data_IF_586227071953
#
_entry.id   IF_586227071953
#
_cell.length_a   1.000
_cell.length_b   1.000
_cell.length_c   1.000
_cell.angle_alpha   90.00
_cell.angle_beta   90.00
_cell.angle_gamma   90.00
#
_symmetry.space_group_name_H-M   'P 1'
#
loop_
_entity.id
_entity.type
_entity.pdbx_description
1 polymer ?
#
# COMPACT_ATOMS: atom_id res chain seq x y z
N UNK A 1 28.67 1.87 -14.36
CA UNK A 1 27.68 2.86 -14.45
C UNK A 1 26.12 2.52 -14.34
N UNK A 2 25.98 2.16 -13.26
CA UNK A 2 24.39 1.59 -13.25
C UNK A 2 23.14 2.71 -13.47
N UNK A 3 22.84 2.64 -14.91
CA UNK A 3 21.58 3.87 -14.96
C UNK A 3 20.56 3.59 -13.71
N UNK A 4 20.77 4.70 -13.01
CA UNK A 4 19.34 4.73 -11.77
C UNK A 4 18.22 5.45 -12.88
N UNK A 5 17.52 4.68 -13.63
CA UNK A 5 16.54 4.81 -13.93
C UNK A 5 15.42 5.83 -13.32
N UNK A 6 15.63 6.83 -13.30
CA UNK A 6 14.12 7.99 -12.82
C UNK A 6 12.55 6.75 -12.82
N UNK A 7 12.57 6.21 -11.55
CA UNK A 7 11.68 5.50 -11.42
C UNK A 7 9.94 6.72 -11.61
N UNK A 8 8.75 6.28 -12.01
CA UNK A 8 8.29 7.76 -12.10
C UNK A 8 6.98 7.45 -11.16
N UNK A 9 6.43 8.33 -10.06
CA UNK A 9 5.68 8.22 -9.29
C UNK A 9 4.48 7.53 -10.15
N UNK A 10 3.43 6.41 -10.11
CA UNK A 10 2.58 5.81 -11.14
C UNK A 10 1.32 6.16 -10.07
N UNK A 11 0.41 6.73 -11.49
CA UNK A 11 -0.99 7.18 -10.73
C UNK A 11 -2.02 5.60 -10.29
N UNK A 12 -3.18 5.56 -9.14
CA UNK A 12 -3.71 4.70 -8.97
C UNK A 12 -4.97 5.54 -8.59
N UNK A 13 -6.03 5.23 -8.68
CA UNK A 13 -7.29 6.24 -8.31
C UNK A 13 -8.63 5.36 -8.46
N UNK A 14 -8.97 5.20 -7.31
CA UNK A 14 -10.29 4.90 -6.80
C UNK A 14 -11.91 5.90 -7.15
N UNK A 15 -12.70 5.13 -7.70
CA UNK A 15 -13.89 6.01 -8.19
C UNK A 15 -15.18 5.80 -7.43
N UNK A 16 -15.61 6.76 -6.86
CA UNK A 16 -17.20 6.44 -6.31
C UNK A 16 -17.94 5.71 -6.95
N UNK A 17 -19.02 5.12 -6.19
CA UNK A 17 -19.88 3.85 -7.14
C UNK A 17 -20.48 4.71 -7.88
N UNK A 18 -21.21 4.90 -9.00
CA UNK A 18 -22.15 4.81 -9.39
C UNK A 18 -21.78 6.50 -10.35
N UNK A 19 -20.24 6.81 -10.03
CA UNK A 19 -19.85 7.89 -10.66
C UNK A 19 -18.23 8.04 -11.09
N UNK A 20 -17.80 9.41 -12.04
CA UNK A 20 -16.86 9.33 -12.46
C UNK A 20 -15.56 10.42 -11.79
N UNK A 21 -16.09 10.46 -10.11
CA UNK A 21 -15.51 11.09 -9.14
C UNK A 21 -14.57 10.64 -8.80
N UNK A 22 -13.17 10.71 -8.37
CA UNK A 22 -12.54 10.23 -7.89
C UNK A 22 -12.94 10.54 -6.28
N UNK A 23 -12.29 9.32 -5.54
CA UNK A 23 -12.44 9.27 -4.10
C UNK A 23 -11.13 8.95 -3.32
N UNK A 24 -10.66 8.58 -3.49
CA UNK A 24 -8.71 8.39 -3.21
C UNK A 24 -7.83 8.70 -4.72
N UNK A 25 -6.93 9.16 -4.79
CA UNK A 25 -5.80 9.23 -5.77
C UNK A 25 -4.87 9.16 -4.83
N UNK A 26 -3.85 8.46 -5.64
CA UNK A 26 -2.79 7.91 -5.25
C UNK A 26 -1.64 7.75 -5.98
N UNK A 27 -0.61 8.69 -6.11
CA UNK A 27 0.88 8.63 -6.94
C UNK A 27 1.97 8.14 -5.91
N UNK A 28 2.23 6.78 -6.71
CA UNK A 28 3.31 6.28 -5.90
C UNK A 28 4.46 5.51 -6.56
N UNK A 29 5.15 5.69 -6.03
CA UNK A 29 6.31 4.96 -6.43
C UNK A 29 7.14 3.90 -4.96
N UNK A 30 7.36 3.11 -5.23
CA UNK A 30 7.43 2.21 -4.14
C UNK A 30 8.27 0.65 -4.51
N UNK A 31 8.59 0.20 -3.61
CA UNK A 31 9.23 -1.36 -3.68
C UNK A 31 8.59 -1.90 -2.42
N UNK A 32 8.16 -3.29 -2.62
CA UNK A 32 8.07 -4.27 -1.25
C UNK A 32 8.41 -5.65 -1.26
N UNK A 33 9.85 -5.54 -0.86
CA UNK A 33 10.29 -6.84 -0.53
C UNK A 33 10.27 -8.18 0.75
N UNK A 34 9.58 -9.24 -0.37
CA UNK A 34 8.84 -10.50 0.59
C UNK A 34 9.85 -11.06 0.69
N UNK A 35 10.39 -11.85 1.93
CA UNK A 35 10.92 -12.59 1.99
C UNK A 35 10.74 -14.33 2.38
N UNK A 36 10.63 -15.48 2.17
CA UNK A 36 10.19 -16.57 2.83
C UNK A 36 11.29 -16.94 3.08
N UNK A 37 11.48 -17.18 4.58
CA UNK A 37 12.64 -17.89 5.39
C UNK A 37 12.16 -19.11 5.78
N UNK A 38 13.00 -20.23 5.74
CA UNK A 38 12.78 -21.82 6.36
C UNK A 38 14.28 -21.75 7.31
N UNK A 39 13.92 -22.37 8.46
CA UNK A 39 14.91 -22.94 8.96
C UNK A 39 16.43 -21.60 9.28
N UNK A 40 15.54 -20.16 9.67
CA UNK A 40 15.91 -18.94 9.61
C UNK A 40 16.87 -18.86 8.30
N UNK A 41 16.93 -19.11 6.87
CA UNK A 41 17.36 -18.85 5.79
C UNK A 41 16.71 -18.58 5.24
N UNK A 42 16.79 -17.27 4.20
CA UNK A 42 16.03 -16.90 2.98
C UNK A 42 16.08 -18.14 2.24
N UNK A 43 14.72 -18.41 1.91
CA UNK A 43 14.56 -19.17 0.78
C UNK A 43 14.53 -18.67 -0.07
N UNK A 44 12.97 -17.92 -0.53
CA UNK A 44 12.97 -16.71 -1.63
C UNK A 44 12.45 -15.63 -1.71
N UNK A 45 12.89 -14.80 -2.23
CA UNK A 45 12.62 -13.31 -1.98
C UNK A 45 11.89 -12.84 -3.61
N UNK A 46 10.27 -11.64 -3.50
CA UNK A 46 10.09 -11.51 -4.29
C UNK A 46 9.94 -10.10 -3.87
N UNK A 47 10.15 -9.56 -4.68
CA UNK A 47 9.76 -7.63 -5.06
C UNK A 47 8.39 -7.58 -5.88
N UNK A 48 7.32 -6.56 -5.37
CA UNK A 48 6.23 -6.29 -5.77
C UNK A 48 7.22 -5.11 -6.36
N UNK A 49 6.81 -3.86 -6.89
CA UNK A 49 6.75 -2.83 -7.46
C UNK A 49 5.68 -2.28 -8.05
N UNK A 50 5.80 -0.66 -8.03
CA UNK A 50 4.58 0.18 -8.52
C UNK A 50 4.63 0.37 -9.97
N UNK A 51 5.46 -0.70 -10.46
CA UNK A 51 5.45 -0.75 -12.36
C UNK A 51 5.11 -2.10 -12.53
N UNK A 52 4.59 -3.07 -11.85
CA UNK A 52 4.27 -4.32 -12.31
C UNK A 52 2.67 -4.41 -12.75
N UNK A 53 3.24 -4.80 -13.98
CA UNK A 53 1.89 -5.07 -14.88
C UNK A 53 1.33 -5.52 -14.07
N UNK A 54 -0.44 -5.29 -14.61
CA UNK A 54 -1.36 -5.70 -14.37
C UNK A 54 -2.33 -5.21 -12.82
N UNK A 55 -1.57 -4.81 -11.98
CA UNK A 55 -1.86 -4.20 -10.88
C UNK A 55 -3.19 -3.42 -10.85
N UNK A 56 -4.40 -4.04 -10.80
CA UNK A 56 -5.73 -3.12 -10.39
C UNK A 56 -5.79 -2.76 -9.24
N UNK A 57 -7.11 -1.95 -9.33
CA UNK A 57 -7.16 -1.09 -8.00
C UNK A 57 -8.97 -1.69 -7.81
N UNK A 58 -9.08 -1.65 -6.53
CA UNK A 58 -10.48 -1.47 -6.01
C UNK A 58 -10.34 -1.27 -4.82
N UNK A 59 -11.55 -1.18 -4.16
CA UNK A 59 -11.84 -0.39 -2.86
C UNK A 59 -13.08 -0.14 -2.21
N UNK A 60 -13.30 0.66 -0.90
CA UNK A 60 -14.47 1.53 -0.34
C UNK A 60 -14.53 3.09 -0.46
N UNK A 61 -15.70 3.34 -1.05
CA UNK A 61 -15.73 4.99 -1.11
C UNK A 61 -16.56 5.58 -0.58
N UNK A 62 -16.89 4.89 0.59
CA UNK A 62 -18.05 5.97 1.35
C UNK A 62 -17.80 5.94 2.87
N UNK A 63 -18.09 6.58 3.56
CA UNK A 63 -18.46 6.48 5.27
C UNK A 63 -17.10 7.17 5.75
N UNK A 64 -16.54 6.64 6.85
CA UNK A 64 -15.22 7.56 7.92
C UNK A 64 -14.14 6.76 7.46
N UNK A 65 -14.23 6.20 6.24
CA UNK A 65 -13.10 4.97 6.23
C UNK A 65 -12.82 5.13 4.61
N UNK A 66 -11.97 5.49 3.78
CA UNK A 66 -11.85 5.24 2.50
C UNK A 66 -10.66 4.19 2.28
N UNK A 67 -11.02 3.26 1.38
CA UNK A 67 -10.12 2.27 1.37
C UNK A 67 -9.75 1.59 -0.13
N UNK A 68 -8.22 2.07 -0.54
CA UNK A 68 -7.84 1.22 -1.85
C UNK A 68 -6.59 0.11 -1.44
N UNK A 69 -7.53 -0.82 -2.41
CA UNK A 69 -6.34 -2.19 -2.64
C UNK A 69 -5.93 -2.41 -3.96
N UNK A 70 -4.36 -2.13 -4.10
CA UNK A 70 -3.62 -2.10 -4.90
C UNK A 70 -3.59 -3.94 -4.88
N UNK A 71 -4.08 -4.61 -5.85
CA UNK A 71 -4.07 -5.87 -6.74
C UNK A 71 -3.00 -6.07 -7.54
N UNK A 72 -2.57 -6.81 -7.01
CA UNK A 72 -0.95 -7.41 -7.70
C UNK A 72 -1.53 -8.85 -8.18
N UNK A 73 -2.37 -10.09 -6.86
CA UNK A 73 -2.80 -10.96 -8.04
C UNK A 73 -4.70 -11.14 -7.42
N UNK A 74 -5.28 -12.11 -7.45
CA UNK A 74 -6.58 -11.99 -7.06
C UNK A 74 -6.26 -12.02 -5.23
N UNK A 75 -5.71 -12.61 -4.74
CA UNK A 75 -6.30 -12.43 -3.73
C UNK A 75 -4.78 -11.88 -2.68
N UNK A 76 -4.05 -11.42 -3.49
CA UNK A 76 -2.66 -10.87 -3.14
C UNK A 76 -2.77 -9.00 -3.45
N UNK A 77 -3.06 -8.49 -2.02
CA UNK A 77 -2.30 -7.01 -2.26
C UNK A 77 -2.19 -5.98 -1.60
N UNK A 78 -1.85 -4.68 -1.75
CA UNK A 78 -1.19 -3.48 -0.77
C UNK A 78 -2.32 -2.96 -0.64
N UNK A 79 -2.88 -2.53 0.33
CA UNK A 79 -4.38 -1.87 0.71
C UNK A 79 -3.41 -0.50 1.09
N UNK A 80 -4.28 0.68 1.15
CA UNK A 80 -4.26 2.30 1.49
C UNK A 80 -5.54 2.73 2.39
N UNK A 81 -5.79 2.77 3.76
CA UNK A 81 -6.86 2.99 4.31
C UNK A 81 -6.77 4.38 5.01
N UNK A 82 -7.59 5.62 4.48
CA UNK A 82 -7.62 6.95 5.12
C UNK A 82 -8.90 6.65 6.07
N UNK A 83 -8.59 7.26 7.36
CA UNK A 83 -9.61 7.10 8.00
C UNK A 83 -9.48 8.92 8.96
N UNK A 84 -11.03 9.09 9.25
CA UNK A 84 -11.20 10.41 9.90
C UNK A 84 -10.85 9.95 11.35
N UNK A 85 -10.14 10.90 11.62
CA UNK A 85 -9.89 10.42 13.65
C UNK A 85 -10.49 11.20 14.12
N UNK A 86 -11.66 10.94 14.92
CA UNK A 86 -12.74 11.27 15.97
C UNK A 86 -11.93 12.10 16.44
N UNK A 87 -12.47 13.31 17.03
CA UNK A 87 -12.13 14.29 17.72
C UNK A 87 -10.39 15.21 17.71
N UNK A 88 -10.45 14.69 16.08
CA UNK A 88 -9.19 15.97 15.74
C UNK A 88 -9.90 16.16 14.32
N UNK A 89 -11.40 17.27 14.74
CA UNK A 89 -11.54 18.00 13.61
C UNK A 89 -11.37 16.72 12.33
N UNK A 90 -10.98 17.53 11.27
CA UNK A 90 -10.90 16.98 9.52
C UNK A 90 -9.64 15.87 9.23
N UNK A 91 -8.83 15.91 10.74
CA UNK A 91 -7.77 15.15 10.54
C UNK A 91 -7.81 13.40 9.92
N UNK A 92 -7.52 13.22 8.99
CA UNK A 92 -7.12 12.04 8.54
C UNK A 92 -5.98 10.77 9.08
N UNK A 93 -6.16 9.58 9.62
CA UNK A 93 -4.82 8.83 9.76
C UNK A 93 -4.89 8.01 8.10
N UNK A 94 -3.89 7.87 7.45
CA UNK A 94 -3.73 6.72 6.76
C UNK A 94 -2.92 5.36 7.16
N UNK A 95 -3.27 4.56 6.75
CA UNK A 95 -3.06 3.20 7.41
C UNK A 95 -2.89 2.07 6.04
N UNK A 96 -1.57 1.70 6.44
CA UNK A 96 -1.48 0.89 5.23
C UNK A 96 -0.79 -0.83 5.64
N UNK A 97 -1.32 -1.47 5.10
CA UNK A 97 -0.76 -3.00 4.72
C UNK A 97 -0.83 -3.80 3.69
N UNK A 98 -0.15 -4.78 3.98
CA UNK A 98 0.43 -6.11 2.55
C UNK A 98 -0.69 -7.28 3.35
N UNK A 99 -1.34 -7.53 1.91
CA UNK A 99 -1.86 -9.30 2.31
C UNK A 99 -1.33 -10.26 0.87
N UNK A 100 -0.97 -10.71 1.39
CA UNK A 100 -0.54 -12.44 -0.19
C UNK A 100 -0.98 -13.50 0.45
N UNK A 101 -1.37 -14.28 -0.77
CA UNK A 101 -1.18 -15.40 -0.55
C UNK A 101 0.16 -16.24 -1.03
N UNK A 102 0.97 -16.79 -0.17
CA UNK A 102 2.91 -17.00 -0.32
C UNK A 102 2.62 -18.36 -2.04
N UNK A 103 1.49 -18.73 -1.95
CA UNK A 103 1.62 -19.41 -3.14
C UNK A 103 1.28 -18.35 -4.57
N UNK A 104 0.40 -17.66 -4.56
CA UNK A 104 0.44 -16.72 -5.54
C UNK A 104 1.51 -15.89 -5.69
N UNK A 105 2.27 -15.27 -4.79
CA UNK A 105 3.69 -14.82 -4.68
C UNK A 105 4.68 -15.37 -5.14
N UNK A 106 4.97 -16.52 -5.03
CA UNK A 106 6.07 -17.41 -4.60
C UNK A 106 5.91 -18.72 -5.65
N UNK A 107 4.56 -18.99 -5.89
CA UNK A 107 4.56 -20.54 -6.57
C UNK A 107 4.34 -21.47 -5.99
N UNK A 108 4.27 -22.12 -6.10
CA UNK A 108 3.96 -24.19 -5.34
C UNK A 108 5.55 -24.16 -4.47
N UNK A 109 6.45 -23.15 -4.95
CA UNK A 109 7.75 -23.72 -4.24
C UNK A 109 7.99 -23.47 -2.87
N UNK A 110 6.88 -22.34 -2.24
CA UNK A 110 6.22 -21.88 -1.06
C UNK A 110 5.01 -22.48 -0.94
N UNK A 111 4.70 -23.57 -0.16
CA UNK A 111 3.10 -24.38 -0.14
C UNK A 111 2.11 -23.77 1.18
N UNK A 112 2.72 -22.63 1.24
CA UNK A 112 1.54 -22.19 2.19
C UNK A 112 0.33 -21.32 1.34
N UNK A 113 -0.52 -22.23 1.32
CA UNK A 113 -1.86 -21.68 0.50
C UNK A 113 -2.60 -20.74 1.65
N UNK A 114 -2.54 -20.47 2.80
CA UNK A 114 -2.58 -19.39 3.73
C UNK A 114 -2.40 -18.21 3.55
N UNK A 115 -3.78 -17.29 3.55
CA UNK A 115 -3.39 -15.50 3.36
C UNK A 115 -2.71 -15.23 4.71
N UNK A 116 -1.48 -13.96 4.51
CA UNK A 116 -0.61 -13.78 5.17
C UNK A 116 -1.03 -12.15 5.12
N UNK A 117 -0.78 -11.89 6.51
CA UNK A 117 -1.66 -10.09 6.37
C UNK A 117 -0.27 -9.39 7.51
N UNK A 118 -0.23 -8.34 6.37
CA UNK A 118 1.39 -7.36 7.47
C UNK A 118 0.95 -6.34 7.96
N UNK A 119 1.32 -5.24 8.44
CA UNK A 119 0.63 -3.54 8.14
C UNK A 119 1.81 -3.02 8.48
N UNK A 120 1.89 -1.63 8.03
CA UNK A 120 2.80 -0.90 8.66
C UNK A 120 2.55 -0.11 9.74
N UNK A 121 3.54 -0.17 10.81
CA UNK A 121 3.34 0.11 12.01
C UNK A 121 3.31 1.46 12.25
N UNK A 122 3.78 2.75 11.20
CA UNK A 122 3.89 4.13 11.60
C UNK A 122 2.85 4.26 10.73
N UNK A 123 1.50 4.87 11.05
CA UNK A 123 0.28 5.63 10.31
C UNK A 123 0.90 6.82 9.89
N UNK A 124 0.42 7.29 8.92
CA UNK A 124 0.64 8.95 8.32
C UNK A 124 -0.60 9.90 8.91
N UNK A 125 -0.44 11.11 9.42
CA UNK A 125 -1.54 11.71 9.67
C UNK A 125 -1.34 13.23 8.95
N UNK A 126 -2.88 12.98 8.38
CA UNK A 126 -2.71 14.41 7.76
C UNK A 126 -3.88 15.28 8.77
N UNK A 127 -4.02 16.26 8.21
CA UNK A 127 -4.39 17.59 9.46
C UNK A 127 -5.70 18.02 8.95
N UNK A 128 -5.82 17.52 7.63
CA UNK A 128 -7.00 18.36 6.85
C UNK A 128 -7.78 16.92 5.79
N UNK A 129 -8.78 16.89 5.49
CA UNK A 129 -9.75 15.85 4.52
C UNK A 129 -9.78 16.48 3.27
N UNK A 130 -9.22 17.45 3.26
CA UNK A 130 -9.77 18.43 1.84
C UNK A 130 -7.61 18.25 0.75
N UNK A 131 -6.57 18.19 2.26
CA UNK A 131 -5.18 18.02 1.36
C UNK A 131 -4.93 16.98 1.22
N UNK A 132 -3.89 16.49 0.08
CA UNK A 132 -3.13 16.04 -0.15
C UNK A 132 -1.79 15.45 0.70
N UNK A 133 -1.67 14.42 1.37
CA UNK A 133 0.41 14.14 1.75
C UNK A 133 1.10 13.78 0.61
N UNK A 134 2.10 14.30 0.30
CA UNK A 134 3.29 14.52 -0.23
C UNK A 134 4.65 14.15 0.78
N UNK A 135 5.13 12.81 0.43
CA UNK A 135 6.28 13.18 0.25
C UNK A 135 7.21 12.34 -0.46
N UNK A 136 8.60 12.97 -1.00
CA UNK A 136 9.79 12.82 -1.90
C UNK A 136 10.82 12.19 -1.46
N UNK A 137 10.83 12.18 -0.10
CA UNK A 137 12.18 11.42 0.98
C UNK A 137 12.01 9.97 0.77
N UNK A 138 12.96 9.35 0.35
CA UNK A 138 12.60 7.98 0.83
C UNK A 138 12.61 7.51 2.15
N UNK A 139 11.69 6.19 2.21
CA UNK A 139 11.76 5.81 3.35
C UNK A 139 11.57 4.52 2.82
N UNK A 140 11.42 3.72 4.33
CA UNK A 140 11.67 2.17 4.50
C UNK A 140 11.31 1.99 5.96
N UNK A 141 10.24 1.03 5.50
CA UNK A 141 9.25 0.43 6.88
C UNK A 141 9.57 -1.22 6.59
N UNK A 142 10.28 -1.61 7.82
CA UNK A 142 9.47 -3.21 8.10
C UNK A 142 8.24 -3.51 8.45
N UNK A 143 7.36 -4.13 7.87
CA UNK A 143 5.82 -4.29 8.32
C UNK A 143 6.01 -5.44 9.21
N UNK A 144 4.94 -5.13 10.04
CA UNK A 144 4.71 -6.31 11.12
C UNK A 144 3.88 -7.83 10.66
N UNK A 145 3.86 -8.40 11.03
CA UNK A 145 2.90 -10.06 10.83
C UNK A 145 1.93 -9.73 11.82
N UNK A 146 0.14 -9.73 11.74
CA UNK A 146 -0.55 -10.34 12.91
C UNK A 146 -0.83 -10.96 13.22
N UNK A 147 -0.09 -12.55 12.63
CA UNK A 147 -0.71 -13.25 13.01
C UNK A 147 0.68 -14.91 12.90
N UNK A 148 1.00 -15.44 13.47
CA UNK A 148 1.35 -16.32 13.39
C UNK A 148 1.38 -17.30 12.30
N UNK A 149 2.94 -17.41 11.36
CA UNK A 149 2.55 -17.91 9.91
C UNK A 149 2.23 -19.53 9.79
N UNK A 150 1.92 -19.74 9.21
CA UNK A 150 1.55 -21.56 9.19
C UNK A 150 2.32 -22.43 8.79
N UNK A 151 3.05 -23.22 8.97
CA UNK A 151 4.07 -24.07 8.48
C UNK A 151 5.52 -23.77 9.27
N UNK A 152 6.51 -24.34 7.78
CA UNK A 152 7.61 -24.23 8.44
C UNK A 152 8.46 -23.05 8.02
N UNK A 153 7.45 -22.24 7.28
CA UNK A 153 7.94 -20.89 6.84
C UNK A 153 7.24 -19.47 7.79
N UNK A 154 8.70 -18.68 8.14
CA UNK A 154 7.86 -16.95 8.11
C UNK A 154 8.23 -16.34 6.82
N UNK A 155 8.03 -15.10 7.52
CA UNK A 155 8.12 -14.17 5.90
C UNK A 155 8.20 -12.62 6.68
N UNK A 156 9.54 -12.56 5.92
CA UNK A 156 9.66 -11.07 6.42
C UNK A 156 9.16 -10.05 5.58
N UNK A 157 8.91 -8.75 5.57
CA UNK A 157 8.10 -7.76 4.78
C UNK A 157 8.51 -5.96 4.73
N UNK A 158 9.82 -5.96 3.72
CA UNK A 158 10.26 -4.66 4.11
C UNK A 158 9.62 -3.64 2.55
N UNK A 159 8.98 -2.75 3.30
CA UNK A 159 8.08 -2.09 2.26
C UNK A 159 9.25 -0.44 1.76
N UNK A 160 9.90 0.13 0.54
CA UNK A 160 10.37 1.33 0.21
C UNK A 160 9.36 2.27 -0.06
N UNK A 161 9.08 3.19 0.14
CA UNK A 161 8.44 4.08 -0.94
C UNK A 161 9.64 5.31 -0.95
N UNK A 162 9.95 5.28 -2.51
CA UNK A 162 10.46 6.19 -2.94
C UNK A 162 10.26 8.00 -3.07
N UNK A 163 9.04 8.00 -3.37
CA UNK A 163 7.98 8.85 -3.35
C UNK A 163 6.42 8.97 -3.75
N UNK A 164 5.32 9.17 -2.23
CA UNK A 164 4.13 9.57 -2.66
C UNK A 164 3.51 11.13 -2.85
N UNK A 165 2.40 10.58 -3.02
CA UNK A 165 1.65 11.81 -3.19
C UNK A 165 0.21 11.07 -3.06
N UNK A 166 -0.88 11.03 -1.47
CA UNK A 166 -1.86 10.40 -1.84
C UNK A 166 -2.81 11.40 -1.33
N UNK A 167 -4.47 11.14 -1.65
CA UNK A 167 -5.28 11.80 -0.76
C UNK A 167 -6.90 11.05 -0.81
N UNK A 168 -7.73 10.60 0.12
CA UNK A 168 -8.75 10.42 0.58
C UNK A 168 -10.04 11.03 0.88
N UNK A 169 -11.06 10.59 0.46
CA UNK A 169 -12.01 11.86 0.90
C UNK A 169 -12.35 12.74 -0.46
N UNK A 170 -12.24 14.02 -0.23
CA UNK A 170 -12.23 15.32 -0.66
C UNK A 170 -11.73 15.64 -1.76
N UNK A 171 -11.68 14.87 -3.12
CA UNK A 171 -11.14 14.86 -4.22
C UNK A 171 -11.88 15.89 -5.16
N UNK A 172 -11.69 17.09 -5.54
CA UNK A 172 -11.88 17.96 -6.32
C UNK A 172 -11.88 17.91 -7.48
N UNK A 173 -12.39 18.28 -9.00
CA UNK A 173 -11.94 17.85 -10.22
C UNK A 173 -11.19 16.96 -10.51
N UNK A 174 -11.13 15.68 -10.11
CA UNK A 174 -10.06 14.50 -9.67
C UNK A 174 -8.39 15.83 -10.53
N UNK A 175 -8.35 16.08 -9.35
CA UNK A 175 -7.21 16.71 -8.43
C UNK A 175 -7.24 16.47 -7.02
N UNK A 176 -5.35 16.30 -6.94
CA UNK A 176 -4.89 16.90 -5.39
C UNK A 176 -5.28 18.28 -4.98
N UNK A 177 -5.44 18.27 -3.82
CA UNK A 177 -5.93 19.04 -2.95
C UNK A 177 -4.22 19.90 -3.04
N UNK A 178 -4.80 20.83 -1.70
CA UNK A 178 -3.06 21.18 -1.38
C UNK A 178 -2.14 20.16 -0.60
N UNK A 179 -0.73 20.60 -0.55
CA UNK A 179 -0.27 19.81 -0.08
C UNK A 179 0.16 19.81 0.97
N UNK A 180 0.33 18.62 2.12
CA UNK A 180 0.25 18.55 3.66
C UNK A 180 1.83 17.41 3.55
N UNK A 181 3.11 18.17 3.49
CA UNK A 181 4.34 17.62 3.23
C UNK A 181 4.73 16.48 4.36
N UNK A 182 5.39 15.60 4.28
CA UNK A 182 6.44 14.91 5.12
C UNK A 182 7.80 15.99 5.34
#
# INVERSE_FOLDING_TARGET
MVLLGHIQARRFTLQKPGTSAACIMLDIDFTADIQAIKAGKVFATKTLTSDDKGITTSGICNGPTNELLLKFEARSFWYIAFRQIPHKGESVGQYRGLQFVPTEIFGETVGVSTQEIFYDPLPVYQMNIYDSYVCATKYQTPYSSVQPTAGDFSFHVNVTIFSVQSQGFYIKNDQFGPAEHC
#
